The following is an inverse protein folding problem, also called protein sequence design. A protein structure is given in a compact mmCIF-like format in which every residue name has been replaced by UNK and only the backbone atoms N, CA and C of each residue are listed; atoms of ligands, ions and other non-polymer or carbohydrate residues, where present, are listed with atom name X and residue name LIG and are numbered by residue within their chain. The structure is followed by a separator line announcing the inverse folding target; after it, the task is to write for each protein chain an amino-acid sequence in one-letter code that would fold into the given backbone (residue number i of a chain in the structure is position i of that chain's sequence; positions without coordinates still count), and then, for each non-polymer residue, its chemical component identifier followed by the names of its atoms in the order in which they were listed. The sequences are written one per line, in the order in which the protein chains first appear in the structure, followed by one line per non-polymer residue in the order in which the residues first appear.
data_IF_280003893980
#
_entry.id   IF_280003893980
#
_cell.length_a   1.000
_cell.length_b   1.000
_cell.length_c   1.000
_cell.angle_alpha   90.00
_cell.angle_beta   90.00
_cell.angle_gamma   90.00
#
_symmetry.space_group_name_H-M   'P 1'
#
loop_
_entity.id
_entity.type
_entity.pdbx_description
1 polymer ?
#
# COMPACT_ATOMS: atom_id res chain seq x y z
N UNK A 1 41.67 0.66 -12.55
CA UNK A 1 41.46 2.25 -12.22
C UNK A 1 40.08 1.95 -13.64
N UNK A 2 40.26 1.74 -14.78
CA UNK A 2 39.14 2.01 -15.81
C UNK A 2 37.85 1.15 -15.45
N UNK A 3 38.38 -0.12 -15.30
CA UNK A 3 36.81 -1.08 -15.35
C UNK A 3 35.85 -0.80 -14.12
N UNK A 4 36.53 -0.17 -12.55
CA UNK A 4 35.40 0.11 -11.68
C UNK A 4 35.00 1.60 -12.26
N UNK A 5 35.83 2.13 -12.46
CA UNK A 5 34.53 3.88 -13.14
C UNK A 5 33.76 3.38 -14.19
N UNK A 6 34.31 2.36 -14.93
CA UNK A 6 33.13 1.61 -16.30
C UNK A 6 31.86 0.58 -15.19
N UNK A 7 32.03 -0.09 -14.05
CA UNK A 7 31.30 -0.62 -13.35
C UNK A 7 30.19 -0.03 -12.41
N UNK A 8 30.81 1.28 -11.79
CA UNK A 8 30.26 2.59 -11.36
C UNK A 8 29.11 3.31 -12.37
N UNK A 9 29.69 3.98 -13.49
CA UNK A 9 29.33 4.06 -14.48
C UNK A 9 27.76 3.29 -14.98
N UNK A 10 27.86 1.90 -15.22
CA UNK A 10 26.83 0.88 -15.38
C UNK A 10 25.87 0.98 -13.89
N UNK A 11 26.37 0.76 -12.90
CA UNK A 11 25.16 0.66 -11.89
C UNK A 11 24.35 2.30 -11.97
N UNK A 12 24.52 3.15 -12.07
CA UNK A 12 23.88 4.54 -12.84
C UNK A 12 23.51 4.59 -13.00
N UNK A 13 23.12 3.74 -14.30
CA UNK A 13 22.22 3.90 -15.71
C UNK A 13 21.29 2.79 -15.43
N UNK A 14 20.87 1.87 -14.47
CA UNK A 14 19.69 1.16 -14.31
C UNK A 14 18.16 1.68 -14.15
N UNK A 15 17.56 1.65 -14.87
CA UNK A 15 15.95 2.36 -14.55
C UNK A 15 15.59 1.99 -13.27
N UNK A 16 15.33 2.86 -12.40
CA UNK A 16 14.82 3.03 -11.27
C UNK A 16 13.03 3.00 -11.67
N UNK A 17 12.40 2.11 -12.30
CA UNK A 17 11.04 2.54 -12.86
C UNK A 17 10.16 1.68 -11.52
N UNK A 18 10.19 2.81 -10.94
CA UNK A 18 8.78 2.47 -9.72
C UNK A 18 7.76 1.49 -10.77
N UNK A 19 6.96 1.09 -9.93
CA UNK A 19 5.79 -0.03 -10.81
C UNK A 19 4.79 0.89 -10.23
N UNK A 20 3.62 1.01 -11.56
CA UNK A 20 2.43 1.82 -11.01
C UNK A 20 1.86 1.18 -10.45
N UNK A 21 1.19 1.25 -8.97
CA UNK A 21 0.44 1.05 -8.77
C UNK A 21 -1.21 0.14 -9.04
N UNK A 22 -1.77 -0.92 -8.46
CA UNK A 22 -2.93 -0.69 -8.86
C UNK A 22 -3.93 0.36 -7.75
N UNK A 23 -5.03 0.74 -8.43
CA UNK A 23 -5.83 1.62 -7.46
C UNK A 23 -7.09 0.50 -7.40
N UNK A 24 -7.47 0.14 -6.15
CA UNK A 24 -9.04 -0.01 -5.88
C UNK A 24 -10.02 0.97 -4.82
N UNK A 25 -10.72 1.48 -5.63
CA UNK A 25 -11.78 2.48 -4.63
C UNK A 25 -12.96 1.26 -4.07
N UNK A 26 -13.37 1.79 -3.09
CA UNK A 26 -14.04 0.68 -2.57
C UNK A 26 -15.18 1.66 -1.93
N UNK A 27 -16.54 1.80 -2.32
CA UNK A 27 -17.63 2.62 -1.91
C UNK A 27 -18.73 1.60 -1.01
N UNK A 28 -19.12 2.17 -0.66
CA UNK A 28 -20.02 1.39 0.66
C UNK A 28 -21.24 2.70 0.74
N UNK A 29 -22.70 2.13 0.37
CA UNK A 29 -23.55 2.97 0.77
C UNK A 29 -23.64 3.36 1.96
N UNK A 30 -24.46 4.18 2.43
CA UNK A 30 -24.91 4.34 3.82
C UNK A 30 -23.83 3.47 5.15
N UNK A 31 -22.91 3.36 5.04
CA UNK A 31 -22.31 2.90 5.73
C UNK A 31 -21.48 3.95 6.85
N UNK A 32 -22.06 4.03 8.28
CA UNK A 32 -21.82 4.50 9.67
C UNK A 32 -20.52 4.20 9.95
N UNK A 33 -19.72 5.64 10.32
CA UNK A 33 -18.62 5.59 11.16
C UNK A 33 -18.82 4.54 12.25
N UNK A 34 -19.42 4.18 13.03
CA UNK A 34 -19.68 3.75 14.11
C UNK A 34 -19.96 2.49 14.03
N UNK A 35 -19.98 1.22 12.45
CA UNK A 35 -20.35 0.50 12.11
C UNK A 35 -18.96 -0.58 12.01
N UNK A 36 -18.08 0.09 11.66
CA UNK A 36 -16.40 -0.70 11.64
C UNK A 36 -15.73 -1.01 13.16
N UNK A 37 -15.49 -2.52 13.14
CA UNK A 37 -14.85 -2.97 14.92
C UNK A 37 -13.24 -1.75 14.91
N UNK A 38 -12.56 -1.28 13.65
CA UNK A 38 -11.64 -0.53 13.19
C UNK A 38 -11.92 0.92 14.41
N UNK A 39 -13.34 0.69 14.56
CA UNK A 39 -13.58 2.58 14.81
C UNK A 39 -14.42 2.23 16.57
N UNK A 40 -14.49 0.90 16.98
CA UNK A 40 -14.20 0.77 18.81
C UNK A 40 -15.63 0.15 18.52
N UNK A 41 -16.56 -0.65 17.21
CA UNK A 41 -17.77 -1.32 16.97
C UNK A 41 -17.61 -2.89 17.60
N UNK A 42 -18.56 -3.56 18.34
CA UNK A 42 -18.12 -4.87 18.98
C UNK A 42 -19.13 -6.08 18.67
N UNK A 43 -20.36 -5.67 17.47
CA UNK A 43 -21.48 -6.39 17.02
C UNK A 43 -20.97 -7.05 15.83
N UNK A 44 -20.63 -6.11 15.06
CA UNK A 44 -20.77 -6.53 13.76
C UNK A 44 -19.30 -6.47 13.11
N UNK A 45 -19.09 -7.89 12.72
CA UNK A 45 -17.89 -7.71 12.65
C UNK A 45 -17.22 -7.71 11.29
N UNK A 46 -16.42 -6.86 11.16
CA UNK A 46 -15.48 -6.20 9.97
C UNK A 46 -14.03 -6.76 9.61
N UNK A 47 -13.80 -8.06 9.78
CA UNK A 47 -12.44 -8.31 9.93
C UNK A 47 -11.25 -8.32 8.88
N UNK A 48 -11.67 -8.21 8.02
CA UNK A 48 -11.38 -7.78 6.64
C UNK A 48 -10.80 -5.87 6.14
N UNK A 49 -11.75 -4.94 6.81
CA UNK A 49 -11.85 -3.61 6.94
C UNK A 49 -10.78 -3.48 8.08
N UNK A 50 -11.01 -4.05 9.07
CA UNK A 50 -10.08 -3.75 10.17
C UNK A 50 -8.75 -4.21 9.93
N UNK A 51 -8.58 -5.60 9.30
CA UNK A 51 -6.96 -5.66 9.34
C UNK A 51 -6.38 -4.90 7.76
N UNK A 52 -7.11 -4.18 6.69
CA UNK A 52 -6.45 -3.38 6.59
C UNK A 52 -6.59 -1.73 6.77
N UNK A 53 -7.47 -1.45 7.91
CA UNK A 53 -6.78 -0.13 7.98
C UNK A 53 -6.13 -0.47 9.59
N UNK A 54 -5.22 -1.78 9.80
CA UNK A 54 -4.03 -1.44 10.66
C UNK A 54 -2.86 -2.00 9.50
N UNK A 55 -3.02 -2.11 8.33
CA UNK A 55 -2.34 -2.15 7.35
C UNK A 55 -1.87 -0.87 6.71
N UNK A 56 -2.67 0.19 6.87
CA UNK A 56 -2.13 1.37 6.06
C UNK A 56 -3.00 1.12 4.93
#
# INVERSE_FOLDING_TARGET
MKRLISLLVLALTLPLSARRPNIIYILADDLGYGDLGCYGQKIIKTPNLDRMAKEG
#
